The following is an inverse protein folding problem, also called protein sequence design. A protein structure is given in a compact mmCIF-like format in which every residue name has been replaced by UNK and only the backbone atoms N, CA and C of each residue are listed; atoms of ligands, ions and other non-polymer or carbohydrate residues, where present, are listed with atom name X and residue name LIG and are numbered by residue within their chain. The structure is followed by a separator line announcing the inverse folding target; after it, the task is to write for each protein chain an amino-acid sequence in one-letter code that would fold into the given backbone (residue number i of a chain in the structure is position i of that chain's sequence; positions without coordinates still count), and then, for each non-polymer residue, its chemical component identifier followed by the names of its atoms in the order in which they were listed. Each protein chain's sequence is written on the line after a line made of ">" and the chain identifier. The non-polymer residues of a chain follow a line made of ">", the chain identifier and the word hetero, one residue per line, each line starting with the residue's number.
data_IF_942083897775
#
_entry.id   IF_942083897775
#
_cell.length_a   1.000
_cell.length_b   1.000
_cell.length_c   1.000
_cell.angle_alpha   90.00
_cell.angle_beta   90.00
_cell.angle_gamma   90.00
#
_symmetry.space_group_name_H-M   'P 1'
#
loop_
_entity.id
_entity.type
_entity.pdbx_description
1 polymer ?
#
# COMPACT_ATOMS: atom_id res chain seq x y z
N UNK A 1 24.09 10.06 -11.35
CA UNK A 1 23.55 9.97 -10.33
C UNK A 1 23.56 8.90 -9.67
N UNK A 2 24.04 10.16 -8.07
CA UNK A 2 24.25 8.85 -6.73
C UNK A 2 23.66 7.80 -6.64
N UNK A 3 23.84 6.40 -6.44
CA UNK A 3 23.44 5.35 -6.05
C UNK A 3 22.26 5.30 -4.81
N UNK A 4 21.49 4.59 -4.86
CA UNK A 4 20.66 4.40 -3.56
C UNK A 4 21.47 4.15 -2.18
N UNK A 5 21.52 4.21 -0.93
CA UNK A 5 22.18 4.48 -0.01
C UNK A 5 23.54 5.10 0.31
N UNK A 6 24.15 5.95 -0.99
CA UNK A 6 25.05 6.84 -0.64
C UNK A 6 24.55 8.04 -0.04
N UNK A 7 25.34 8.06 0.66
CA UNK A 7 25.00 9.99 1.74
C UNK A 7 25.87 11.22 0.49
N UNK A 8 24.89 12.15 0.57
CA UNK A 8 25.30 13.20 -0.30
C UNK A 8 25.57 14.26 0.80
N UNK A 9 26.71 14.90 0.62
CA UNK A 9 27.20 16.14 1.17
C UNK A 9 26.37 17.19 0.64
N UNK A 10 26.13 17.98 1.45
CA UNK A 10 25.21 19.14 1.09
C UNK A 10 25.04 20.56 1.77
N UNK A 11 24.63 21.54 1.33
CA UNK A 11 24.76 23.15 2.36
C UNK A 11 22.81 23.37 2.22
N UNK A 12 22.47 23.39 3.15
CA UNK A 12 20.70 23.02 3.14
C UNK A 12 20.43 24.28 2.58
N UNK A 13 19.84 24.82 1.05
CA UNK A 13 19.03 25.50 0.38
C UNK A 13 18.35 27.13 1.84
N UNK A 14 17.97 26.55 2.31
CA UNK A 14 16.80 27.76 3.50
C UNK A 14 17.42 27.81 4.82
N UNK A 15 18.47 27.07 5.11
CA UNK A 15 18.77 27.49 6.30
C UNK A 15 20.56 27.75 6.30
N UNK A 16 21.08 27.19 5.10
CA UNK A 16 22.58 27.75 4.75
C UNK A 16 23.41 26.63 5.96
N UNK A 17 22.92 25.89 6.31
CA UNK A 17 23.45 24.71 7.58
C UNK A 17 24.08 23.65 6.70
N UNK A 18 25.36 23.04 6.83
CA UNK A 18 26.31 21.74 6.51
C UNK A 18 25.57 20.82 6.72
N UNK A 19 25.34 20.00 5.96
CA UNK A 19 24.82 18.59 6.51
C UNK A 19 24.64 17.10 5.76
N UNK A 20 24.40 16.16 5.87
CA UNK A 20 24.43 14.81 5.30
C UNK A 20 23.16 14.61 5.05
N UNK A 21 22.93 14.63 3.76
CA UNK A 21 21.63 13.70 3.38
C UNK A 21 21.58 12.53 2.80
N UNK A 22 20.56 11.91 3.70
CA UNK A 22 20.54 10.73 3.31
C UNK A 22 19.59 10.18 2.10
N UNK A 23 19.85 9.28 1.59
CA UNK A 23 18.74 9.16 0.19
C UNK A 23 18.07 7.92 0.91
N UNK A 24 16.74 7.74 1.35
CA UNK A 24 16.20 6.48 1.47
C UNK A 24 16.52 5.49 0.96
N UNK A 25 16.56 4.06 1.68
CA UNK A 25 16.63 3.01 0.59
C UNK A 25 15.61 3.00 -0.21
N UNK A 26 15.92 2.48 -1.51
CA UNK A 26 14.55 1.94 -1.87
C UNK A 26 13.79 0.93 -1.79
N UNK A 27 12.09 1.14 -1.44
CA UNK A 27 11.40 -0.34 -1.32
C UNK A 27 11.86 -0.99 -2.36
N UNK A 28 12.46 -1.96 -1.40
CA UNK A 28 12.46 -3.56 -1.86
C UNK A 28 11.47 -3.87 -2.72
N UNK A 29 11.78 -4.47 -3.73
CA UNK A 29 10.88 -4.60 -5.08
C UNK A 29 9.99 -5.75 -4.92
N UNK A 30 10.17 -6.54 -3.99
CA UNK A 30 8.86 -8.04 -3.71
C UNK A 30 8.07 -7.11 -2.48
N UNK A 31 8.09 -6.61 -1.91
CA UNK A 31 6.81 -5.45 -0.99
C UNK A 31 6.16 -4.65 -1.75
N UNK A 32 6.58 -4.16 -2.96
CA UNK A 32 6.14 -3.20 -4.24
C UNK A 32 5.31 -4.27 -4.66
N UNK A 33 5.86 -5.34 -5.33
CA UNK A 33 5.22 -6.27 -6.55
C UNK A 33 3.83 -7.10 -5.56
N UNK A 34 4.55 -7.29 -4.19
CA UNK A 34 3.19 -7.66 -3.04
C UNK A 34 2.33 -7.40 -3.13
N UNK A 35 1.96 -5.45 -2.84
CA UNK A 35 1.22 -4.63 -2.83
C UNK A 35 0.00 -4.56 -4.21
N UNK A 36 0.89 -4.43 -5.22
CA UNK A 36 0.23 -4.61 -6.60
C UNK A 36 -0.25 -5.72 -7.19
N UNK A 37 0.21 -7.17 -6.36
CA UNK A 37 -0.27 -8.80 -6.83
C UNK A 37 -1.97 -8.21 -5.96
N UNK A 38 -1.49 -7.56 -4.63
CA UNK A 38 -2.83 -7.82 -3.59
C UNK A 38 -4.14 -7.37 -4.44
N UNK A 39 -3.46 -5.81 -4.85
CA UNK A 39 -4.80 -5.09 -5.48
C UNK A 39 -4.83 -5.35 -6.91
N UNK A 40 -4.49 -6.58 -7.58
CA UNK A 40 -4.66 -6.49 -8.79
C UNK A 40 -5.68 -7.64 -8.15
N UNK A 41 -6.13 -8.81 -7.63
CA UNK A 41 -6.17 -9.89 -7.43
C UNK A 41 -7.73 -9.05 -6.42
N UNK A 42 -7.53 -8.13 -5.60
CA UNK A 42 -8.62 -7.75 -5.45
C UNK A 42 -9.44 -7.39 -6.53
N UNK A 43 -8.95 -6.45 -7.39
CA UNK A 43 -9.85 -5.94 -8.31
C UNK A 43 -10.56 -6.93 -9.35
N UNK A 44 -10.46 -8.25 -9.77
CA UNK A 44 -10.66 -9.34 -10.71
C UNK A 44 -11.60 -9.65 -9.42
N UNK A 45 -10.91 -9.93 -8.32
CA UNK A 45 -12.32 -11.22 -7.47
C UNK A 45 -13.69 -10.01 -7.19
N UNK A 46 -13.43 -8.52 -7.11
CA UNK A 46 -14.67 -7.74 -7.11
C UNK A 46 -14.99 -7.74 -8.29
N UNK A 47 -14.64 -7.83 -9.74
CA UNK A 47 -15.10 -7.50 -10.95
C UNK A 47 -16.11 -9.23 -11.25
N UNK A 48 -15.28 -10.18 -10.77
CA UNK A 48 -15.96 -11.56 -10.84
C UNK A 48 -17.39 -11.50 -10.12
N UNK A 49 -17.32 -10.93 -8.80
CA UNK A 49 -18.59 -10.82 -7.83
C UNK A 49 -19.56 -10.41 -8.83
N UNK A 50 -19.35 -9.65 -9.78
CA UNK A 50 -20.74 -8.10 -10.63
C UNK A 50 -20.51 -9.26 -11.64
N UNK A 51 -19.68 -9.65 -12.16
CA UNK A 51 -20.13 -10.57 -13.61
C UNK A 51 -20.90 -11.98 -13.39
N UNK A 52 -21.30 -12.75 -12.18
CA UNK A 52 -22.05 -13.78 -12.17
C UNK A 52 -23.61 -13.01 -12.35
N UNK A 53 -23.94 -13.81 -13.57
CA UNK A 53 -25.52 -13.72 -13.57
C UNK A 53 -26.31 -14.47 -12.44
N UNK A 54 -27.59 -13.68 -12.13
CA UNK A 54 -28.66 -14.03 -10.78
C UNK A 54 -27.82 -13.40 -9.87
N UNK A 55 -26.91 -13.16 -9.46
CA UNK A 55 -26.61 -12.59 -7.73
C UNK A 55 -27.72 -11.21 -7.48
N UNK A 56 -27.90 -11.17 -6.25
CA UNK A 56 -28.87 -10.07 -5.94
C UNK A 56 -28.29 -8.90 -6.08
N UNK A 57 -29.28 -7.86 -6.15
CA UNK A 57 -28.70 -6.60 -6.55
C UNK A 57 -28.05 -6.13 -5.36
N UNK A 58 -27.96 -6.02 -4.35
CA UNK A 58 -27.65 -6.05 -3.06
C UNK A 58 -25.45 -6.13 -3.41
N UNK A 59 -25.50 -7.27 -3.96
CA UNK A 59 -24.70 -7.98 -4.54
C UNK A 59 -23.41 -6.82 -5.26
N UNK A 60 -24.34 -5.95 -6.71
CA UNK A 60 -23.46 -4.78 -7.35
C UNK A 60 -23.51 -3.72 -6.36
N UNK A 61 -24.33 -3.77 -5.45
CA UNK A 61 -23.81 -2.09 -4.62
C UNK A 61 -22.88 -2.36 -3.63
N UNK A 62 -22.42 -3.84 -3.09
CA UNK A 62 -21.71 -4.58 -2.28
C UNK A 62 -19.81 -3.83 -3.11
N UNK A 63 -20.21 -4.39 -4.51
CA UNK A 63 -19.03 -4.43 -4.76
C UNK A 63 -18.73 -2.84 -5.48
N UNK A 64 -19.81 -1.86 -5.81
CA UNK A 64 -19.55 -0.74 -6.14
C UNK A 64 -18.86 -0.19 -4.82
N UNK A 65 -19.41 -0.12 -3.76
CA UNK A 65 -18.50 0.33 -2.67
C UNK A 65 -17.45 -0.32 -2.48
N UNK A 66 -16.97 -1.38 -2.43
CA UNK A 66 -15.50 -1.76 -2.59
C UNK A 66 -14.68 -1.76 -3.59
N UNK A 67 -15.31 -0.83 -4.87
CA UNK A 67 -14.44 -0.24 -5.52
C UNK A 67 -14.15 1.27 -5.29
N UNK A 68 -15.22 1.63 -4.54
CA UNK A 68 -14.98 3.20 -4.02
C UNK A 68 -14.01 3.07 -2.95
N UNK A 69 -13.66 2.14 -1.51
CA UNK A 69 -12.59 1.46 -0.96
C UNK A 69 -11.61 1.32 -1.35
N UNK A 70 -11.45 0.64 -2.58
CA UNK A 70 -9.93 0.78 -2.76
C UNK A 70 -9.71 1.95 -3.86
N UNK A 71 -10.29 2.98 -4.33
CA UNK A 71 -9.47 4.20 -4.90
C UNK A 71 -9.31 4.87 -3.65
N UNK A 72 -9.99 4.89 -2.30
CA UNK A 72 -9.68 6.35 -1.06
C UNK A 72 -8.10 5.34 -0.70
N UNK A 73 -8.97 3.88 -0.52
CA UNK A 73 -7.34 3.40 0.60
C UNK A 73 -6.12 2.99 -0.81
N UNK A 74 -6.02 3.69 -1.67
CA UNK A 74 -4.49 3.28 -2.06
C UNK A 74 -3.41 3.62 -1.38
N UNK A 75 -2.30 3.02 -1.64
CA UNK A 75 -1.31 3.20 -1.50
C UNK A 75 -0.40 4.41 -1.61
N UNK A 76 0.16 4.72 -0.49
CA UNK A 76 1.26 6.15 -0.69
C UNK A 76 2.25 5.62 -0.35
N UNK A 77 3.98 6.11 -1.12
CA UNK A 77 5.20 5.73 -0.55
C UNK A 77 5.37 6.93 -0.01
N UNK A 78 5.95 6.58 0.92
CA UNK A 78 6.70 7.69 1.99
C UNK A 78 8.10 7.10 3.19
N UNK A 79 8.48 8.09 3.74
CA UNK A 79 9.63 7.83 4.34
C UNK A 79 9.32 7.64 6.40
N UNK A 80 10.00 6.66 6.45
CA UNK A 80 9.48 6.42 8.25
C UNK A 80 11.05 6.56 8.61
N UNK A 81 10.78 7.90 9.82
CA UNK A 81 12.39 7.63 10.30
C UNK A 81 12.12 6.88 12.10
N UNK A 82 12.59 5.67 12.23
CA UNK A 82 12.19 4.63 13.20
C UNK A 82 12.96 5.41 14.27
N UNK A 83 13.56 6.31 14.70
CA UNK A 83 14.62 6.76 15.71
C UNK A 83 15.40 7.86 15.27
N UNK A 84 16.22 8.06 15.90
CA UNK A 84 17.03 9.51 16.09
C UNK A 84 18.66 8.99 15.82
N UNK A 85 18.73 7.74 15.64
CA UNK A 85 19.93 6.97 15.30
C UNK A 85 19.70 5.71 14.62
N UNK A 86 18.57 5.39 13.84
CA UNK A 86 18.25 4.53 13.07
C UNK A 86 18.26 5.38 11.24
N UNK A 87 18.20 4.56 10.41
CA UNK A 87 18.22 4.74 8.83
C UNK A 87 17.09 4.90 8.96
N UNK A 88 16.37 6.23 8.16
CA UNK A 88 15.40 6.12 8.04
C UNK A 88 14.63 4.72 6.69
N UNK A 89 13.75 4.60 6.57
CA UNK A 89 13.03 2.92 5.83
C UNK A 89 11.90 3.46 4.70
N UNK A 90 12.38 3.51 3.73
CA UNK A 90 11.18 3.74 2.87
C UNK A 90 9.85 2.95 2.93
N UNK A 91 8.48 3.04 3.02
CA UNK A 91 7.04 2.00 3.27
C UNK A 91 5.88 2.91 2.79
N UNK A 92 5.26 1.83 2.53
CA UNK A 92 3.71 1.87 1.99
C UNK A 92 3.00 1.93 3.08
N UNK A 93 1.93 3.15 2.84
CA UNK A 93 1.18 3.51 3.93
C UNK A 93 0.14 3.87 3.33
N UNK A 94 -1.78 3.64 3.59
CA UNK A 94 -2.82 3.90 3.15
C UNK A 94 -3.22 5.65 3.02
N UNK A 95 -2.99 5.80 1.89
CA UNK A 95 -3.60 7.37 1.64
C UNK A 95 -4.42 7.87 2.54
N UNK A 96 -6.05 7.25 2.51
CA UNK A 96 -6.85 7.21 3.61
C UNK A 96 -6.41 7.19 5.49
N UNK A 97 -5.56 5.92 5.47
CA UNK A 97 -5.42 5.83 6.80
C UNK A 97 -4.67 6.53 7.16
N UNK A 98 -3.23 6.67 6.62
CA UNK A 98 -1.86 7.37 6.85
C UNK A 98 -1.18 6.55 8.29
N UNK A 99 -0.42 7.09 8.31
CA UNK A 99 0.55 7.00 9.44
C UNK A 99 -0.19 5.52 10.50
N UNK A 100 -1.60 6.55 11.03
CA UNK A 100 -1.90 5.18 11.93
C UNK A 100 -2.79 4.35 11.67
N UNK A 101 -2.73 3.31 10.61
CA UNK A 101 -3.41 2.91 9.97
C UNK A 101 -2.14 1.56 9.49
N UNK A 102 -1.40 1.66 10.01
CA UNK A 102 -0.43 0.30 9.98
C UNK A 102 0.05 0.11 8.82
N UNK A 103 0.77 -1.00 8.46
CA UNK A 103 1.65 -0.99 6.93
C UNK A 103 0.18 -1.20 5.90
N UNK A 104 0.54 -1.22 4.76
CA UNK A 104 -0.32 -1.30 3.91
C UNK A 104 -0.46 -2.93 3.28
N UNK A 105 -1.40 -3.45 2.81
CA UNK A 105 -2.68 -3.63 3.05
C UNK A 105 -3.32 -2.82 4.21
N UNK A 106 -4.68 -1.52 4.20
CA UNK A 106 -4.46 -0.85 5.57
C UNK A 106 -5.49 -1.99 5.63
N UNK A 107 -5.82 -2.59 7.26
CA UNK A 107 -7.34 -2.74 8.04
C UNK A 107 -7.95 -2.56 7.12
N UNK A 108 -8.93 -1.77 6.69
CA UNK A 108 -10.06 -1.84 5.78
C UNK A 108 -9.95 -2.54 4.52
N UNK A 109 -9.00 -2.49 3.45
CA UNK A 109 -8.67 -2.80 2.34
C UNK A 109 -8.71 -4.78 3.01
N UNK A 110 -8.46 -5.37 4.02
CA UNK A 110 -8.71 -6.27 4.52
C UNK A 110 -9.62 -7.34 4.57
N UNK A 111 -10.47 -6.14 5.26
CA UNK A 111 -11.47 -6.43 5.77
C UNK A 111 -12.27 -6.80 4.14
N UNK A 112 -12.19 -6.15 3.16
CA UNK A 112 -12.74 -5.96 1.97
C UNK A 112 -12.56 -7.15 1.16
N UNK A 113 -11.75 -7.37 1.42
CA UNK A 113 -10.48 -8.60 1.02
C UNK A 113 -11.24 -10.41 1.58
N UNK A 114 -11.31 -9.91 2.80
CA UNK A 114 -12.08 -11.44 3.54
C UNK A 114 -13.46 -12.17 2.61
N UNK A 115 -14.21 -11.40 2.26
CA UNK A 115 -16.08 -12.16 1.73
C UNK A 115 -14.85 -12.98 -0.17
N UNK A 116 -13.92 -12.26 -0.75
CA UNK A 116 -13.85 -12.82 -1.62
C UNK A 116 -12.41 -13.85 -1.65
N UNK A 117 -11.82 -14.15 -0.66
CA UNK A 117 -10.41 -15.31 -0.31
C UNK A 117 -11.41 -16.32 -0.33
N UNK A 118 -13.02 -17.04 -0.45
CA UNK A 118 -13.51 -18.34 -0.30
C UNK A 118 -13.73 -18.36 -1.68
N UNK A 119 -14.20 -17.47 -2.54
CA UNK A 119 -15.36 -17.21 -3.74
C UNK A 119 -14.07 -17.30 -5.03
N UNK A 120 -12.91 -16.66 -5.03
CA UNK A 120 -11.84 -16.25 -5.74
C UNK A 120 -10.58 -16.97 -5.63
N UNK A 121 -9.98 -17.68 -6.62
CA UNK A 121 -8.54 -18.53 -6.53
C UNK A 121 -7.72 -17.26 -6.76
N UNK A 122 -6.67 -17.17 -5.73
CA UNK A 122 -5.32 -16.27 -6.32
C UNK A 122 -4.69 -15.18 -4.22
N UNK A 123 -6.22 -15.43 -3.33
CA UNK A 123 -5.49 -14.96 -2.21
C UNK A 123 -4.10 -15.68 -1.65
N UNK A 124 -4.06 -14.52 -1.13
CA UNK A 124 -2.68 -15.06 -0.16
C UNK A 124 -2.78 -15.09 1.21
N UNK A 125 -2.72 -16.25 2.44
CA UNK A 125 -2.80 -16.05 3.99
C UNK A 125 -2.11 -14.69 4.32
N UNK A 126 -1.18 -14.56 4.10
CA UNK A 126 -0.17 -13.10 4.63
C UNK A 126 -0.85 -12.24 4.16
N UNK A 127 -1.87 -11.87 3.18
CA UNK A 127 -2.61 -10.60 3.42
C UNK A 127 -3.40 -10.41 4.20
N UNK A 128 -4.10 -11.12 5.04
CA UNK A 128 -5.03 -10.93 5.90
C UNK A 128 -5.36 -10.93 7.36
N UNK A 129 -4.20 -11.41 7.95
CA UNK A 129 -3.74 -10.91 9.47
C UNK A 129 -3.13 -10.50 9.86
#
# INVERSE_FOLDING_TARGET
>A
MPEPGQSITGTCKSCGRYGVVYEPPGIPADAQASTAAFLQWLKEAIADRVGRFGEPLFVGYRAEADVALLGWHQPVEIVRTTGRWRAPEAAQECRECGSRGGPYPCRTLRMVAAPYRFDFPGHRREWLP
#
